data_IF_026893889474
#
_entry.id   IF_026893889474
#
_cell.length_a   1.000
_cell.length_b   1.000
_cell.length_c   1.000
_cell.angle_alpha   90.00
_cell.angle_beta   90.00
_cell.angle_gamma   90.00
#
_symmetry.space_group_name_H-M   'P 1'
#
loop_
_entity.id
_entity.type
_entity.pdbx_description
1 polymer ?
#
# COMPACT_ATOMS: atom_id res chain seq x y z
N UNK A 1 -7.67 7.81 54.73
CA UNK A 1 -6.36 7.31 53.52
C UNK A 1 -6.69 5.63 53.75
N UNK A 2 -6.50 4.78 52.59
CA UNK A 2 -6.03 3.47 52.51
C UNK A 2 -6.60 3.26 50.98
N UNK A 3 -5.29 3.14 50.27
CA UNK A 3 -4.91 3.04 48.59
C UNK A 3 -5.72 1.41 48.04
N UNK A 4 -6.55 1.97 47.06
CA UNK A 4 -6.81 0.79 46.30
C UNK A 4 -6.23 0.83 44.86
N UNK A 5 -5.75 0.61 44.62
CA UNK A 5 -5.20 0.07 42.63
C UNK A 5 -6.01 -0.99 42.55
N UNK A 6 -6.80 -0.48 41.12
CA UNK A 6 -7.65 -2.09 40.80
C UNK A 6 -8.20 -1.45 39.47
N UNK A 7 -7.70 -0.98 38.68
CA UNK A 7 -8.58 -1.31 37.15
C UNK A 7 -7.93 -1.13 35.67
N UNK A 8 -6.06 -1.90 35.99
CA UNK A 8 -6.11 -2.10 34.72
C UNK A 8 -7.29 -3.64 34.66
N UNK A 9 -7.91 -3.40 33.79
CA UNK A 9 -8.90 -4.24 32.90
C UNK A 9 -7.73 -4.92 31.79
N UNK A 10 -6.88 -5.86 32.54
CA UNK A 10 -7.22 -7.88 32.42
C UNK A 10 -7.76 -7.52 31.33
N UNK A 11 -8.34 -7.17 30.21
CA UNK A 11 -8.40 -8.16 28.70
C UNK A 11 -6.66 -8.54 28.24
N UNK A 12 -6.46 -9.50 28.93
CA UNK A 12 -5.65 -10.96 28.83
C UNK A 12 -6.00 -11.84 29.02
N UNK A 13 -6.72 -11.89 28.04
CA UNK A 13 -7.57 -13.23 27.20
C UNK A 13 -7.60 -13.72 26.05
N UNK A 14 -6.46 -14.46 25.54
CA UNK A 14 -6.31 -15.14 24.54
C UNK A 14 -5.81 -14.31 23.46
N UNK A 15 -4.40 -14.43 23.05
CA UNK A 15 -3.50 -14.97 21.97
C UNK A 15 -4.09 -14.27 20.38
N UNK A 16 -4.76 -13.42 20.41
CA UNK A 16 -4.48 -12.36 19.18
C UNK A 16 -4.05 -11.10 19.56
N UNK A 17 -2.38 -10.45 19.66
CA UNK A 17 -1.81 -9.27 19.49
C UNK A 17 -1.92 -8.99 18.14
N UNK A 18 -3.45 -8.51 17.30
CA UNK A 18 -3.17 -7.51 16.29
C UNK A 18 -2.60 -6.42 16.64
N UNK A 19 -1.26 -6.44 16.11
CA UNK A 19 -1.09 -4.80 16.62
C UNK A 19 -1.78 -3.77 15.97
N UNK A 20 -2.45 -2.95 16.76
CA UNK A 20 -3.59 -2.48 16.26
C UNK A 20 -2.40 -1.05 15.38
N UNK A 21 -2.67 -0.80 14.33
CA UNK A 21 -2.31 0.34 13.54
C UNK A 21 -2.89 1.57 14.19
N UNK A 22 -2.10 2.56 14.97
CA UNK A 22 -2.48 3.77 15.21
C UNK A 22 -2.69 4.54 13.92
N UNK A 23 -3.49 4.91 12.56
CA UNK A 23 -3.23 4.81 11.48
C UNK A 23 -3.26 6.71 11.76
N UNK A 24 -3.19 6.90 10.66
CA UNK A 24 -3.01 8.56 10.26
C UNK A 24 -4.50 8.98 9.93
N UNK A 25 -5.14 9.87 10.15
CA UNK A 25 -6.70 10.05 9.50
C UNK A 25 -6.41 10.74 8.32
N UNK A 26 -7.03 10.18 7.06
CA UNK A 26 -7.16 11.01 6.05
C UNK A 26 -7.93 11.58 5.55
N UNK A 27 -8.31 12.68 4.71
CA UNK A 27 -9.39 13.35 4.79
C UNK A 27 -9.54 13.18 3.01
N UNK A 28 -8.63 12.57 2.34
CA UNK A 28 -8.45 13.00 0.73
C UNK A 28 -8.02 11.24 -0.34
N UNK A 29 -7.98 11.20 -0.87
CA UNK A 29 -7.11 10.47 -1.64
C UNK A 29 -5.63 11.00 -1.65
N UNK A 30 -5.28 12.50 -2.12
CA UNK A 30 -4.36 12.71 -2.00
C UNK A 30 -3.34 12.77 -1.23
N UNK A 31 -3.93 12.88 0.27
CA UNK A 31 -3.60 13.26 1.83
C UNK A 31 -2.96 11.41 2.08
N UNK A 32 -3.77 10.55 1.46
CA UNK A 32 -3.12 8.76 1.72
C UNK A 32 -1.40 9.03 0.69
N UNK A 33 -1.77 9.35 -1.00
CA UNK A 33 -0.67 9.34 -1.51
C UNK A 33 0.77 10.25 -1.06
N UNK A 34 0.41 11.05 -0.61
CA UNK A 34 0.94 12.16 -0.21
C UNK A 34 1.59 11.95 1.14
N UNK A 35 0.76 10.92 1.88
CA UNK A 35 1.57 10.31 3.64
C UNK A 35 2.81 9.84 3.05
N UNK A 36 1.76 8.69 1.93
CA UNK A 36 2.73 7.41 1.98
C UNK A 36 4.52 7.91 1.16
N UNK A 37 4.34 8.87 0.27
CA UNK A 37 5.85 9.48 -0.22
C UNK A 37 6.75 10.05 1.07
N UNK A 38 5.95 10.68 1.77
CA UNK A 38 6.64 11.66 2.95
C UNK A 38 6.92 10.87 3.84
N UNK A 39 6.10 9.79 4.07
CA UNK A 39 6.95 8.77 5.40
C UNK A 39 7.85 7.32 5.28
N UNK A 40 7.53 6.96 3.72
CA UNK A 40 7.78 5.58 3.59
C UNK A 40 9.43 5.90 2.76
N UNK A 41 10.32 5.49 2.49
CA UNK A 41 11.44 5.67 1.92
C UNK A 41 11.78 4.65 0.94
N UNK A 42 11.67 4.87 0.22
CA UNK A 42 11.62 3.84 -1.47
C UNK A 42 13.32 3.23 -1.77
N UNK A 43 13.09 1.98 -1.19
CA UNK A 43 13.96 1.01 -1.83
C UNK A 43 13.93 0.31 -3.38
N UNK A 44 15.70 0.18 -3.15
CA UNK A 44 15.79 -0.51 -4.70
C UNK A 44 16.23 -1.87 -4.00
N UNK A 45 15.18 -2.48 -3.33
CA UNK A 45 15.58 -4.13 -2.99
C UNK A 45 15.81 -4.70 -3.96
N UNK A 46 16.94 -5.45 -3.63
CA UNK A 46 17.26 -6.52 -4.91
C UNK A 46 16.31 -8.30 -4.28
N UNK A 47 15.65 -8.07 -3.81
CA UNK A 47 15.05 -9.78 -3.86
C UNK A 47 13.38 -9.21 -4.28
N UNK A 48 12.62 -9.80 -4.75
CA UNK A 48 11.16 -9.70 -5.01
C UNK A 48 10.08 -9.61 -3.92
N UNK A 49 10.64 -9.59 -2.67
CA UNK A 49 9.78 -10.12 -1.85
C UNK A 49 8.72 -8.90 -1.53
N UNK A 50 7.79 -8.80 -1.74
CA UNK A 50 6.07 -7.94 -1.44
C UNK A 50 6.24 -8.15 0.20
N UNK A 51 6.20 -6.71 0.65
CA UNK A 51 5.81 -6.65 1.98
C UNK A 51 4.59 -6.66 2.13
N UNK A 52 3.33 -6.89 3.40
CA UNK A 52 2.67 -6.57 4.10
C UNK A 52 2.25 -4.74 4.45
N UNK A 53 1.10 -4.45 4.14
CA UNK A 53 0.74 -2.45 4.53
C UNK A 53 1.12 -2.48 6.00
N UNK A 54 1.63 -3.55 6.90
CA UNK A 54 1.82 -3.88 7.79
C UNK A 54 3.35 -3.41 8.30
N UNK A 55 3.93 -4.13 7.48
CA UNK A 55 5.69 -4.74 7.24
C UNK A 55 5.52 -3.01 6.73
N UNK A 56 5.14 -2.52 5.56
CA UNK A 56 5.73 -1.44 5.35
C UNK A 56 5.72 -0.02 5.83
N UNK A 57 4.52 -0.20 6.85
CA UNK A 57 4.52 0.61 7.78
C UNK A 57 5.00 0.91 8.62
N UNK A 58 5.38 -0.32 9.18
CA UNK A 58 6.59 -0.82 10.40
C UNK A 58 8.06 -0.70 10.28
N UNK A 59 8.31 -0.63 8.70
CA UNK A 59 9.85 -0.27 8.78
C UNK A 59 10.01 0.97 7.78
N UNK A 60 9.03 1.35 7.97
CA UNK A 60 9.01 2.84 6.84
C UNK A 60 9.96 2.72 5.60
N UNK A 61 9.66 1.70 5.42
CA UNK A 61 10.37 1.44 3.61
C UNK A 61 10.14 0.13 2.86
N UNK A 62 9.80 0.67 1.59
CA UNK A 62 9.79 -0.67 0.61
C UNK A 62 9.64 -0.04 -1.03
N UNK A 63 9.48 -0.87 -1.48
CA UNK A 63 9.65 -0.72 -3.58
C UNK A 63 8.39 -0.22 -3.61
N UNK A 64 8.38 -0.03 -5.07
CA UNK A 64 6.96 0.77 -5.98
C UNK A 64 5.57 -0.28 -4.87
N UNK A 65 6.08 -1.52 -5.12
CA UNK A 65 4.58 -2.73 -5.22
C UNK A 65 4.31 -2.57 -3.30
N UNK A 66 5.30 -2.48 -2.42
CA UNK A 66 5.01 -2.49 -0.75
C UNK A 66 4.27 -1.25 -0.86
N UNK A 67 4.49 -0.15 -1.54
CA UNK A 67 3.94 1.51 -1.10
C UNK A 67 2.79 1.02 -2.06
N UNK A 68 2.72 0.91 -3.39
CA UNK A 68 0.85 0.69 -3.39
C UNK A 68 0.31 -0.37 -3.08
N UNK A 69 0.86 -1.54 -2.11
CA UNK A 69 -0.34 -2.13 -1.39
C UNK A 69 -0.50 -1.55 -0.14
N UNK A 70 0.73 -0.58 0.42
CA UNK A 70 0.06 0.24 1.66
C UNK A 70 -1.25 1.40 1.54
N UNK A 71 -1.10 1.92 0.13
CA UNK A 71 -1.57 3.01 -0.43
C UNK A 71 -3.08 2.48 -0.65
N UNK A 72 -3.44 1.21 -1.11
CA UNK A 72 -4.11 0.46 -1.51
C UNK A 72 -5.19 0.23 0.10
N UNK A 73 -4.20 -0.52 0.73
CA UNK A 73 -4.79 -0.80 2.24
C UNK A 73 -5.60 0.51 2.80
N UNK A 74 -4.96 2.02 3.12
CA UNK A 74 -5.52 3.19 3.42
C UNK A 74 -7.05 3.43 2.61
N UNK A 75 -6.62 3.10 0.93
CA UNK A 75 -7.79 3.48 0.61
C UNK A 75 -9.07 2.77 0.61
N UNK A 76 -8.36 1.25 1.42
CA UNK A 76 -9.92 0.47 1.17
C UNK A 76 -10.15 0.39 2.78
N UNK A 77 -9.68 1.46 3.92
CA UNK A 77 -10.15 2.03 5.10
C UNK A 77 -10.70 3.15 5.01
N UNK A 78 -10.72 3.56 3.83
CA UNK A 78 -11.32 5.33 3.31
C UNK A 78 -12.50 5.09 3.22
N UNK A 79 -12.53 3.11 2.72
CA UNK A 79 -14.04 2.71 1.76
C UNK A 79 -13.97 3.59 0.23
N UNK A 80 -12.74 3.44 -0.06
CA UNK A 80 -12.48 4.54 -1.64
C UNK A 80 -11.69 2.78 -2.13
N UNK A 81 -12.24 2.22 -3.48
CA UNK A 81 -12.16 1.10 -4.07
C UNK A 81 -11.24 1.50 -5.01
N UNK A 82 -10.04 0.65 -5.09
CA UNK A 82 -8.77 0.44 -6.09
C UNK A 82 -8.18 -0.47 -6.81
N UNK A 83 -7.41 0.49 -7.66
CA UNK A 83 -6.55 -1.63 -8.58
C UNK A 83 -5.23 -0.91 -8.34
N UNK A 84 -4.53 -1.98 -8.33
CA UNK A 84 -2.95 -1.85 -9.09
C UNK A 84 -2.34 -2.27 -10.54
N UNK A 85 -1.86 -1.50 -10.75
CA UNK A 85 -1.34 -1.77 -12.02
C UNK A 85 -0.36 -2.09 -11.58
N UNK A 86 0.69 -2.88 -12.84
CA UNK A 86 1.73 -3.54 -12.98
C UNK A 86 2.42 -2.85 -14.45
N UNK A 87 3.31 -2.09 -14.44
CA UNK A 87 3.43 -1.63 -15.88
C UNK A 87 4.85 -1.81 -16.43
N UNK A 88 5.64 -2.69 -17.07
CA UNK A 88 6.71 -2.72 -18.06
C UNK A 88 7.10 -1.52 -18.91
N UNK A 89 8.04 -0.64 -18.68
CA UNK A 89 8.49 0.30 -19.62
C UNK A 89 9.25 -0.50 -20.61
N UNK A 90 8.38 -0.01 -22.21
CA UNK A 90 8.70 -0.79 -23.18
C UNK A 90 10.17 0.18 -24.19
N UNK A 91 11.08 1.28 -23.35
CA UNK A 91 11.62 2.38 -23.74
C UNK A 91 12.61 1.78 -23.29
N UNK A 92 12.60 1.26 -21.97
CA UNK A 92 13.63 1.14 -20.85
C UNK A 92 14.65 -0.06 -21.61
N UNK A 93 15.90 0.09 -21.56
CA UNK A 93 16.82 -0.87 -21.67
C UNK A 93 17.15 -1.78 -20.42
N UNK A 94 16.37 -1.70 -19.70
CA UNK A 94 16.63 -2.32 -18.39
C UNK A 94 14.97 -2.94 -17.70
N UNK A 95 14.40 -4.02 -17.21
CA UNK A 95 13.36 -4.43 -17.19
C UNK A 95 12.33 -3.71 -15.81
N UNK A 96 12.82 -2.83 -15.88
CA UNK A 96 11.95 -2.08 -14.92
C UNK A 96 9.99 -2.18 -14.61
N UNK A 97 10.08 -3.17 -14.14
CA UNK A 97 8.20 -3.17 -13.86
C UNK A 97 8.09 -1.89 -12.61
N UNK A 98 7.40 -1.57 -12.38
CA UNK A 98 6.32 -0.76 -11.92
C UNK A 98 5.17 -0.58 -11.41
N UNK A 99 4.66 -0.84 -10.04
CA UNK A 99 3.44 -1.05 -9.27
C UNK A 99 2.92 0.42 -9.32
N UNK A 100 1.95 0.90 -9.88
CA UNK A 100 0.93 2.26 -9.63
C UNK A 100 -0.40 1.58 -9.26
N UNK A 101 -0.99 2.65 -8.01
CA UNK A 101 -2.58 2.50 -7.79
C UNK A 101 -3.39 4.06 -8.56
N UNK A 102 -4.76 2.60 -9.04
CA UNK A 102 -5.70 3.61 -9.63
C UNK A 102 -6.92 4.07 -8.49
N UNK A 103 -7.21 4.62 -8.31
CA UNK A 103 -8.90 4.80 -7.57
C UNK A 103 -9.86 4.87 -8.72
N UNK A 104 -11.03 3.91 -7.67
CA UNK A 104 -12.27 4.10 -9.09
C UNK A 104 -12.70 4.79 -8.73
N UNK A 105 -13.69 5.97 -9.56
CA UNK A 105 -14.47 6.54 -9.32
C UNK A 105 -14.33 7.95 -8.23
N UNK A 106 -13.38 8.15 -8.29
CA UNK A 106 -13.29 10.39 -7.55
C UNK A 106 -13.32 10.73 -9.29
N UNK A 107 -13.82 11.78 -9.48
CA UNK A 107 -13.58 13.14 -10.49
C UNK A 107 -12.63 13.37 -10.32
N UNK A 108 -11.49 12.84 -11.11
CA UNK A 108 -9.95 13.36 -11.44
C UNK A 108 -10.03 14.12 -11.59
N UNK A 109 -9.93 15.38 -10.82
CA UNK A 109 -9.66 16.87 -10.63
C UNK A 109 -8.65 17.04 -12.10
N UNK A 110 -9.59 17.94 -13.13
CA UNK A 110 -8.71 18.30 -14.38
C UNK A 110 -7.14 18.73 -14.80
N UNK A 111 -6.61 18.89 -13.41
CA UNK A 111 -5.48 19.32 -12.99
C UNK A 111 -4.63 18.39 -12.90
N UNK A 112 -4.96 16.88 -11.65
CA UNK A 112 -4.41 15.79 -11.53
C UNK A 112 -3.81 15.15 -13.20
N UNK A 113 -2.45 14.08 -12.95
CA UNK A 113 -2.07 13.89 -14.18
C UNK A 113 -3.00 12.65 -14.21
N UNK A 114 -3.67 12.43 -15.05
CA UNK A 114 -4.68 11.39 -15.37
C UNK A 114 -4.03 10.03 -15.77
N UNK A 115 -3.50 9.85 -15.45
CA UNK A 115 -2.93 8.18 -16.47
C UNK A 115 -3.45 7.92 -17.56
N UNK A 116 -5.00 8.02 -18.39
CA UNK A 116 -4.65 8.82 -19.76
C UNK A 116 -3.63 9.55 -20.16
N UNK A 117 -2.74 10.36 -19.45
CA UNK A 117 -1.82 10.29 -20.61
C UNK A 117 -0.31 10.26 -20.43
N UNK A 118 -0.27 9.15 -19.61
CA UNK A 118 0.51 8.04 -20.42
C UNK A 118 0.14 6.90 -21.43
N UNK A 119 0.71 7.26 -22.64
CA UNK A 119 0.19 6.85 -23.87
C UNK A 119 0.71 4.98 -23.79
N UNK A 120 -0.27 4.20 -24.22
CA UNK A 120 0.40 2.96 -24.33
C UNK A 120 1.23 2.19 -25.22
N UNK A 121 2.08 3.53 -25.59
CA UNK A 121 3.49 3.47 -26.38
C UNK A 121 4.23 3.25 -25.84
N UNK A 122 4.53 3.84 -24.15
CA UNK A 122 5.85 4.06 -23.73
C UNK A 122 5.42 2.91 -22.14
N UNK A 123 4.46 2.01 -21.96
CA UNK A 123 4.16 0.94 -21.35
C UNK A 123 3.61 -0.28 -21.57
N UNK A 124 3.70 -1.17 -21.27
CA UNK A 124 3.23 -2.39 -21.19
C UNK A 124 1.96 -2.83 -19.72
N UNK A 125 0.95 -2.84 -19.65
CA UNK A 125 0.27 -3.50 -18.59
C UNK A 125 0.53 -5.06 -18.29
N UNK A 126 1.18 -5.42 -17.31
CA UNK A 126 1.83 -6.76 -16.99
C UNK A 126 0.45 -7.26 -16.48
N UNK A 127 -0.20 -6.70 -15.55
CA UNK A 127 -1.54 -6.85 -14.36
C UNK A 127 -1.98 -6.08 -13.72
N UNK A 128 -3.46 -6.26 -13.72
CA UNK A 128 -4.40 -5.14 -13.02
C UNK A 128 -4.71 -6.23 -12.26
N UNK A 129 -4.43 -5.61 -10.33
CA UNK A 129 -5.06 -6.45 -9.38
C UNK A 129 -6.10 -5.52 -7.91
N UNK A 130 -6.89 -6.03 -7.93
CA UNK A 130 -8.01 -5.74 -6.52
C UNK A 130 -6.75 -5.61 -5.44
N UNK A 131 -7.34 -4.51 -4.54
CA UNK A 131 -6.68 -4.62 -3.54
C UNK A 131 -6.41 -6.30 -2.49
N UNK A 132 -7.45 -6.84 -2.60
CA UNK A 132 -7.23 -8.50 -2.08
C UNK A 132 -6.50 -9.63 -2.84
N UNK A 133 -6.79 -9.06 -4.37
CA UNK A 133 -5.83 -10.19 -5.18
C UNK A 133 -4.53 -9.87 -4.95
N UNK A 134 -3.88 -8.24 -4.57
CA UNK A 134 -2.48 -7.94 -4.45
C UNK A 134 -2.04 -8.34 -2.58
N UNK A 135 -2.89 -8.48 -2.35
CA UNK A 135 -2.67 -9.06 -1.12
C UNK A 135 -2.04 -10.54 -0.76
N UNK A 136 -3.04 -11.54 -1.55
CA UNK A 136 -2.49 -12.43 -1.69
C UNK A 136 -1.78 -13.00 -2.45
N UNK A 137 -1.35 -12.11 -3.88
CA UNK A 137 -0.02 -12.22 -4.11
C UNK A 137 1.07 -11.72 -3.38
N UNK A 138 0.92 -11.12 -2.66
CA UNK A 138 2.09 -10.37 -1.26
C UNK A 138 2.32 -12.00 -0.58
N UNK A 139 1.32 -12.30 -0.04
CA UNK A 139 1.08 -13.58 1.02
C UNK A 139 1.71 -14.81 -0.02
N UNK A 140 1.67 -15.06 -0.77
CA UNK A 140 2.02 -15.97 -2.02
C UNK A 140 3.72 -16.37 -1.90
N UNK A 141 4.35 -14.92 -2.81
CA UNK A 141 5.41 -14.84 -2.69
C UNK A 141 6.49 -15.63 -1.51
N UNK A 142 5.95 -14.91 -0.51
CA UNK A 142 6.49 -14.96 1.08
C UNK A 142 6.98 -16.53 1.29
N UNK A 143 6.08 -17.29 0.78
CA UNK A 143 5.72 -19.20 1.20
C UNK A 143 6.53 -19.74 0.13
N UNK A 144 7.68 -19.20 -0.97
CA UNK A 144 8.03 -19.53 -1.83
C UNK A 144 9.57 -19.42 -1.80
N UNK A 145 9.85 -18.58 -0.91
CA UNK A 145 11.30 -18.65 -0.34
C UNK A 145 11.95 -19.35 0.76
#
# INVERSE_FOLDING_TARGET
MKKIILTAVLVVLMGCSQEILIEPVFNTVDDVFKWVIENIEYTLDKEDSWQSPQQTYNLKSGHCSDMALLEMYFLNEMNIESEMYWVRFKISFSDNSHALVLVKNETIPRNSTSLSYITPSCYEIIRITSYKQSLEYAERIKTTQ
#
